data_IF_632118315011
#
_entry.id   IF_632118315011
#
_cell.length_a   1.000
_cell.length_b   1.000
_cell.length_c   1.000
_cell.angle_alpha   90.00
_cell.angle_beta   90.00
_cell.angle_gamma   90.00
#
_symmetry.space_group_name_H-M   'P 1'
#
loop_
_entity.id
_entity.type
_entity.pdbx_description
1 polymer ?
#
# COMPACT_ATOMS: atom_id res chain seq x y z
N UNK A 1 -26.73 18.73 23.36
CA UNK A 1 -26.18 17.82 22.21
C UNK A 1 -26.25 18.06 20.91
N UNK A 2 -25.02 18.11 20.20
CA UNK A 2 -25.36 18.56 18.39
C UNK A 2 -25.56 17.54 18.08
N UNK A 3 -26.71 17.57 17.40
CA UNK A 3 -27.36 16.37 16.28
C UNK A 3 -26.40 15.50 15.02
N UNK A 4 -25.89 14.45 15.28
CA UNK A 4 -25.00 13.84 14.39
C UNK A 4 -24.75 14.48 12.83
N UNK A 5 -24.08 15.42 12.29
CA UNK A 5 -23.94 15.56 11.15
C UNK A 5 -24.02 13.94 9.88
N UNK A 6 -24.81 14.25 9.26
CA UNK A 6 -25.29 13.17 8.34
C UNK A 6 -23.42 12.79 7.38
N UNK A 7 -22.77 12.07 7.72
CA UNK A 7 -21.77 11.85 6.77
C UNK A 7 -22.33 11.76 5.46
N UNK A 8 -21.35 12.78 4.78
CA UNK A 8 -21.37 12.88 2.88
C UNK A 8 -20.55 11.47 2.25
N UNK A 9 -19.80 11.13 3.00
CA UNK A 9 -18.91 9.94 2.22
C UNK A 9 -19.77 8.69 3.43
N UNK A 10 -19.75 7.31 2.48
CA UNK A 10 -19.75 6.18 3.33
C UNK A 10 -18.38 5.00 2.90
N UNK A 11 -17.65 4.97 4.00
CA UNK A 11 -16.56 3.90 3.39
C UNK A 11 -17.09 2.57 2.95
N UNK A 12 -16.92 2.58 1.74
CA UNK A 12 -17.36 1.54 1.16
C UNK A 12 -16.28 0.38 0.70
N UNK A 13 -16.63 -0.45 1.48
CA UNK A 13 -15.83 -1.66 1.53
C UNK A 13 -15.70 -2.48 0.65
N UNK A 14 -14.53 -2.55 -0.07
CA UNK A 14 -14.00 -3.25 -1.17
C UNK A 14 -14.74 -4.82 -0.69
N UNK A 15 -15.48 -5.24 -2.09
CA UNK A 15 -16.60 -6.27 -1.97
C UNK A 15 -15.87 -7.47 -2.86
N UNK A 16 -15.53 -8.51 -2.08
CA UNK A 16 -14.77 -9.16 -3.60
C UNK A 16 -15.75 -10.88 -3.37
N UNK A 17 -16.53 -11.00 -4.34
CA UNK A 17 -16.69 -12.38 -4.72
C UNK A 17 -15.85 -13.56 -5.61
N UNK A 18 -15.75 -14.72 -4.80
CA UNK A 18 -15.55 -15.84 -5.85
C UNK A 18 -16.75 -16.95 -5.89
N UNK A 19 -16.63 -17.14 -7.15
CA UNK A 19 -18.11 -17.73 -7.62
C UNK A 19 -17.11 -19.14 -8.27
N UNK A 20 -17.21 -20.89 -8.31
CA UNK A 20 -17.47 -21.13 -9.12
C UNK A 20 -18.91 -21.62 -9.84
N UNK A 21 -18.93 -21.41 -11.29
CA UNK A 21 -19.96 -21.42 -11.72
C UNK A 21 -20.17 -22.35 -13.20
N UNK A 22 -19.47 -23.33 -13.15
CA UNK A 22 -19.67 -24.59 -13.45
C UNK A 22 -20.30 -24.32 -15.21
N UNK A 23 -19.31 -23.53 -15.74
CA UNK A 23 -18.99 -23.01 -17.45
C UNK A 23 -20.14 -22.00 -17.94
N UNK A 24 -19.37 -21.28 -18.67
CA UNK A 24 -20.27 -19.65 -18.96
C UNK A 24 -20.29 -19.84 -20.75
N UNK A 25 -19.85 -20.55 -21.29
CA UNK A 25 -20.27 -20.88 -22.46
C UNK A 25 -21.60 -20.46 -23.41
N UNK A 26 -22.47 -20.75 -22.43
CA UNK A 26 -23.89 -20.24 -22.60
C UNK A 26 -24.07 -19.08 -22.16
N UNK A 27 -24.89 -17.91 -22.99
CA UNK A 27 -25.23 -16.71 -22.58
C UNK A 27 -25.57 -16.17 -22.05
N UNK A 28 -26.85 -17.40 -21.70
CA UNK A 28 -27.61 -17.00 -20.26
C UNK A 28 -26.88 -17.06 -19.16
N UNK A 29 -26.42 -17.98 -18.73
CA UNK A 29 -25.72 -17.95 -17.55
C UNK A 29 -24.36 -16.61 -17.61
N UNK A 30 -23.76 -16.44 -18.69
CA UNK A 30 -22.83 -14.86 -18.48
C UNK A 30 -23.76 -13.69 -17.96
N UNK A 31 -24.79 -13.68 -18.71
CA UNK A 31 -25.72 -12.40 -18.56
C UNK A 31 -26.20 -12.96 -16.98
N UNK A 32 -26.59 -14.02 -16.40
CA UNK A 32 -26.68 -14.22 -15.00
C UNK A 32 -25.81 -13.76 -14.02
N UNK A 33 -24.40 -14.20 -14.25
CA UNK A 33 -23.73 -13.90 -13.43
C UNK A 33 -23.47 -12.40 -13.58
N UNK A 34 -23.17 -11.55 -14.62
CA UNK A 34 -22.70 -10.21 -14.29
C UNK A 34 -24.33 -9.92 -13.27
N UNK A 35 -25.49 -10.24 -13.83
CA UNK A 35 -26.58 -9.35 -13.17
C UNK A 35 -26.36 -9.84 -11.04
N UNK A 36 -25.70 -10.92 -10.66
CA UNK A 36 -25.38 -11.31 -9.59
C UNK A 36 -24.22 -10.35 -9.08
N UNK A 37 -23.25 -10.07 -10.06
CA UNK A 37 -22.71 -9.27 -9.41
C UNK A 37 -22.74 -7.89 -9.32
N UNK A 38 -23.69 -7.40 -10.28
CA UNK A 38 -23.89 -6.14 -9.94
C UNK A 38 -24.66 -5.96 -8.35
N UNK A 39 -25.82 -7.05 -8.52
CA UNK A 39 -26.88 -7.12 -7.00
C UNK A 39 -25.89 -6.86 -5.91
N UNK A 40 -24.91 -7.86 -5.85
CA UNK A 40 -24.17 -8.05 -4.46
C UNK A 40 -23.35 -6.93 -4.50
N UNK A 41 -23.37 -5.70 -5.82
CA UNK A 41 -22.22 -4.73 -5.37
C UNK A 41 -20.92 -4.87 -5.48
N UNK A 42 -20.64 -6.34 -6.86
CA UNK A 42 -18.89 -6.35 -6.39
C UNK A 42 -18.42 -5.73 -6.97
N UNK A 43 -17.04 -4.86 -6.32
CA UNK A 43 -15.56 -4.62 -6.79
C UNK A 43 -14.53 -5.70 -7.22
N UNK A 44 -14.68 -6.58 -7.29
CA UNK A 44 -13.60 -7.39 -7.91
C UNK A 44 -14.38 -9.00 -8.00
N UNK A 45 -14.58 -9.80 -8.69
CA UNK A 45 -14.73 -11.43 -8.64
C UNK A 45 -13.83 -12.14 -9.38
N UNK A 46 -13.60 -13.44 -8.52
CA UNK A 46 -13.10 -14.46 -8.66
C UNK A 46 -13.82 -15.59 -9.49
N UNK A 47 -13.90 -15.88 -10.49
CA UNK A 47 -14.53 -16.80 -11.82
C UNK A 47 -13.93 -18.31 -11.59
N UNK A 48 -14.28 -18.96 -11.46
CA UNK A 48 -13.69 -20.67 -11.80
C UNK A 48 -14.80 -21.18 -12.57
N UNK A 49 -14.26 -22.17 -13.19
CA UNK A 49 -14.68 -23.45 -14.40
C UNK A 49 -15.28 -22.02 -15.39
N UNK A 50 -14.97 -21.44 -15.73
CA UNK A 50 -15.56 -21.00 -17.13
C UNK A 50 -15.48 -21.82 -18.22
N UNK A 51 -15.16 -22.57 -18.39
CA UNK A 51 -15.30 -23.45 -19.47
C UNK A 51 -14.57 -22.73 -20.80
N UNK A 52 -14.00 -21.83 -21.16
CA UNK A 52 -13.57 -21.18 -22.37
C UNK A 52 -12.55 -21.87 -22.80
N UNK A 53 -12.51 -21.68 -24.27
CA UNK A 53 -11.51 -22.07 -25.19
C UNK A 53 -10.98 -20.77 -24.96
N UNK A 54 -8.95 -20.78 -25.00
CA UNK A 54 -8.88 -19.88 -25.13
C UNK A 54 -8.86 -18.96 -26.84
N UNK A 55 -8.52 -19.71 -27.74
CA UNK A 55 -8.52 -18.89 -29.19
C UNK A 55 -10.58 -18.58 -28.95
N UNK A 56 -10.95 -18.68 -27.80
CA UNK A 56 -12.73 -18.58 -28.60
C UNK A 56 -13.55 -18.12 -26.96
N UNK A 57 -12.33 -17.07 -26.21
CA UNK A 57 -13.20 -16.98 -25.08
C UNK A 57 -14.12 -15.96 -25.35
N UNK A 58 -15.39 -15.55 -24.88
CA UNK A 58 -16.12 -14.46 -25.38
C UNK A 58 -16.37 -13.37 -24.15
N UNK A 59 -16.30 -12.01 -24.97
CA UNK A 59 -16.27 -10.91 -23.79
C UNK A 59 -16.71 -11.13 -23.23
N UNK A 60 -16.42 -11.33 -21.46
CA UNK A 60 -17.49 -11.25 -20.05
C UNK A 60 -17.27 -10.06 -19.86
N UNK A 61 -18.00 -8.97 -20.29
CA UNK A 61 -17.82 -7.42 -19.98
C UNK A 61 -19.12 -6.85 -19.92
N UNK A 62 -19.46 -5.81 -19.63
CA UNK A 62 -21.08 -4.96 -19.47
C UNK A 62 -20.12 -3.50 -18.63
N UNK A 63 -21.11 -2.71 -18.80
CA UNK A 63 -21.22 -1.26 -18.22
C UNK A 63 -20.12 -1.52 -16.75
N UNK A 64 -20.88 -2.37 -15.88
CA UNK A 64 -20.15 -2.32 -14.79
C UNK A 64 -18.98 -2.82 -14.37
N UNK A 65 -18.57 -4.05 -15.08
CA UNK A 65 -17.28 -4.73 -15.22
C UNK A 65 -16.49 -4.70 -16.87
N UNK A 66 -14.95 -4.29 -16.29
CA UNK A 66 -14.47 -3.99 -17.46
C UNK A 66 -13.69 -5.81 -17.85
N UNK A 67 -12.87 -5.82 -18.69
CA UNK A 67 -12.64 -6.94 -19.46
C UNK A 67 -11.85 -7.88 -18.22
N UNK A 68 -12.36 -9.13 -18.23
CA UNK A 68 -11.53 -9.64 -17.72
C UNK A 68 -10.63 -10.57 -17.87
N UNK A 69 -9.42 -10.56 -16.55
CA UNK A 69 -7.88 -11.36 -16.96
C UNK A 69 -8.32 -12.95 -16.61
N UNK A 70 -7.82 -13.67 -18.13
CA UNK A 70 -8.66 -14.89 -18.40
C UNK A 70 -7.14 -15.77 -17.64
N UNK A 71 -7.39 -16.91 -17.43
CA UNK A 71 -6.08 -18.22 -17.83
C UNK A 71 -7.17 -19.20 -18.16
N UNK A 72 -7.23 -19.60 -19.35
CA UNK A 72 -7.33 -20.95 -19.89
C UNK A 72 -6.80 -21.52 -20.38
N UNK A 73 -7.25 -23.31 -20.28
CA UNK A 73 -6.65 -24.25 -20.95
C UNK A 73 -6.45 -24.07 -22.28
N UNK A 74 -5.79 -24.92 -22.78
CA UNK A 74 -5.84 -24.51 -24.57
C UNK A 74 -6.55 -26.00 -25.05
N UNK A 75 -6.35 -27.21 -24.25
CA UNK A 75 -6.52 -28.39 -24.80
C UNK A 75 -8.13 -28.67 -24.43
N UNK A 76 -8.58 -28.24 -22.82
CA UNK A 76 -9.54 -28.60 -22.03
C UNK A 76 -10.55 -27.92 -22.05
N UNK A 77 -11.88 -27.88 -22.11
CA UNK A 77 -13.10 -27.16 -21.48
C UNK A 77 -13.85 -27.21 -20.26
N UNK A 78 -12.84 -27.90 -19.65
CA UNK A 78 -13.75 -28.06 -18.56
C UNK A 78 -12.88 -27.16 -17.02
N UNK A 79 -11.64 -26.27 -17.34
CA UNK A 79 -11.09 -25.48 -16.67
C UNK A 79 -11.34 -24.38 -17.24
N UNK A 80 -10.55 -23.27 -16.61
CA UNK A 80 -10.65 -22.08 -16.82
C UNK A 80 -10.84 -21.01 -15.45
N UNK A 81 -9.91 -19.84 -15.22
CA UNK A 81 -10.40 -18.84 -13.85
C UNK A 81 -10.46 -17.90 -14.74
N UNK A 82 -10.96 -16.51 -14.06
CA UNK A 82 -11.03 -15.28 -14.77
C UNK A 82 -10.64 -14.57 -13.32
N UNK A 83 -10.73 -13.31 -13.54
CA UNK A 83 -10.38 -12.18 -12.49
C UNK A 83 -11.32 -11.12 -13.20
N UNK A 84 -12.27 -10.51 -12.65
CA UNK A 84 -13.08 -9.55 -13.07
C UNK A 84 -12.81 -7.95 -12.10
N UNK A 85 -12.98 -7.21 -12.28
CA UNK A 85 -12.36 -5.65 -11.93
C UNK A 85 -14.15 -4.77 -12.09
N UNK A 86 -14.34 -4.91 -11.37
CA UNK A 86 -15.93 -3.41 -11.85
C UNK A 86 -14.96 -2.04 -12.22
N UNK A 87 -15.64 -1.49 -13.44
CA UNK A 87 -15.74 -0.45 -14.05
C UNK A 87 -15.24 1.01 -13.23
N UNK A 88 -16.10 1.08 -11.68
CA UNK A 88 -15.82 1.99 -10.74
C UNK A 88 -14.57 1.87 -9.73
N UNK A 89 -13.73 0.75 -9.97
CA UNK A 89 -12.57 0.83 -8.94
C UNK A 89 -11.31 1.38 -10.29
N UNK A 90 -10.51 1.97 -9.35
CA UNK A 90 -9.46 2.59 -10.43
C UNK A 90 -8.28 1.39 -10.13
N UNK A 91 -8.40 0.55 -10.91
CA UNK A 91 -7.46 -0.92 -10.88
C UNK A 91 -6.09 -0.75 -12.13
N UNK A 92 -5.21 -0.50 -11.49
CA UNK A 92 -3.76 -0.13 -12.69
C UNK A 92 -3.27 -1.87 -12.39
N UNK A 93 -3.11 -2.38 -13.72
CA UNK A 93 -2.58 -3.49 -13.63
C UNK A 93 -1.21 -3.39 -14.17
N UNK A 94 -0.21 -3.76 -13.12
CA UNK A 94 1.34 -4.30 -13.37
C UNK A 94 1.85 -5.64 -13.73
N UNK A 95 1.20 -6.47 -13.33
CA UNK A 95 1.75 -7.84 -13.98
C UNK A 95 0.59 -8.52 -13.84
N UNK A 96 0.67 -9.98 -14.48
CA UNK A 96 -0.41 -10.81 -14.52
C UNK A 96 0.34 -12.43 -14.81
N UNK A 97 0.32 -13.21 -14.01
CA UNK A 97 1.08 -14.32 -14.10
C UNK A 97 -0.19 -15.46 -14.40
N UNK A 98 -0.29 -16.46 -15.58
CA UNK A 98 -1.30 -17.13 -16.15
C UNK A 98 -1.15 -18.71 -15.74
N UNK A 99 -1.77 -19.53 -15.16
CA UNK A 99 -1.40 -20.78 -15.69
C UNK A 99 -1.50 -21.49 -16.99
N UNK A 100 -0.82 -22.30 -17.49
CA UNK A 100 -1.09 -22.86 -18.69
C UNK A 100 -2.49 -24.06 -18.99
N UNK A 101 -2.49 -24.71 -17.79
CA UNK A 101 -3.59 -25.56 -17.64
C UNK A 101 -5.16 -24.78 -17.41
N UNK A 102 -5.01 -23.54 -17.10
CA UNK A 102 -6.38 -22.65 -16.65
C UNK A 102 -6.81 -22.82 -15.58
N UNK A 103 -6.03 -23.46 -14.60
CA UNK A 103 -5.98 -23.78 -13.13
C UNK A 103 -6.13 -22.65 -11.96
N UNK A 104 -5.17 -21.73 -12.42
CA UNK A 104 -5.22 -20.14 -11.23
C UNK A 104 -4.74 -19.44 -12.83
N UNK A 105 -4.96 -17.70 -12.04
CA UNK A 105 -4.28 -16.62 -12.53
C UNK A 105 -3.58 -15.79 -11.10
N UNK A 106 -3.07 -15.18 -11.37
CA UNK A 106 -2.51 -14.01 -10.43
C UNK A 106 -2.43 -12.94 -11.11
N UNK A 107 -2.90 -11.75 -10.31
CA UNK A 107 -2.64 -10.53 -10.97
C UNK A 107 -2.28 -9.77 -9.83
N UNK A 108 -1.03 -8.46 -10.27
CA UNK A 108 -0.69 -7.02 -8.88
C UNK A 108 -1.14 -6.45 -9.91
N UNK A 109 -1.30 -5.16 -8.96
CA UNK A 109 -1.11 -3.79 -9.56
C UNK A 109 -1.50 -2.54 -7.76
N UNK A 110 -1.94 -1.50 -8.42
CA UNK A 110 -2.52 -0.64 -7.46
C UNK A 110 -4.04 -0.60 -7.68
N UNK A 111 -4.17 0.03 -6.32
CA UNK A 111 -5.72 0.47 -6.32
C UNK A 111 -5.74 1.26 -5.56
N UNK A 112 -5.62 3.08 -5.67
CA UNK A 112 -5.43 4.44 -5.23
C UNK A 112 -4.05 4.02 -4.11
N UNK A 113 -3.14 3.86 -4.74
CA UNK A 113 -1.90 3.44 -4.40
C UNK A 113 -1.34 2.83 -3.63
N UNK A 114 -1.93 1.66 -3.51
CA UNK A 114 -2.19 0.88 -2.70
C UNK A 114 -1.82 -0.28 -3.93
N UNK A 115 -0.55 -0.98 -3.57
CA UNK A 115 -0.55 -2.66 -4.39
C UNK A 115 -1.66 -3.77 -3.31
N UNK A 116 -1.91 -4.25 -4.49
CA UNK A 116 -3.03 -5.81 -4.15
C UNK A 116 -2.05 -6.77 -4.87
N UNK A 117 -2.37 -7.94 -4.49
CA UNK A 117 -1.81 -8.75 -5.74
C UNK A 117 -3.26 -9.95 -4.89
N UNK A 118 -3.74 -10.31 -6.35
CA UNK A 118 -5.29 -11.05 -6.30
C UNK A 118 -4.40 -12.40 -6.85
N UNK A 119 -5.20 -13.43 -6.33
CA UNK A 119 -5.20 -14.83 -6.78
C UNK A 119 -6.10 -15.65 -6.54
N UNK A 120 -6.50 -16.11 -8.26
CA UNK A 120 -8.22 -16.81 -8.46
C UNK A 120 -7.33 -18.42 -8.47
N UNK A 121 -7.95 -19.18 -8.08
CA UNK A 121 -7.04 -20.74 -7.80
C UNK A 121 -8.57 -21.60 -8.07
N UNK A 122 -8.23 -22.71 -8.49
CA UNK A 122 -9.27 -23.72 -8.91
C UNK A 122 -8.24 -25.01 -9.34
N UNK A 123 -8.29 -25.78 -7.87
CA UNK A 123 -7.64 -27.23 -7.53
C UNK A 123 -8.43 -28.15 -8.35
N UNK A 124 -7.30 -29.47 -8.78
CA UNK A 124 -7.78 -30.45 -9.17
C UNK A 124 -8.46 -31.16 -8.09
N UNK A 125 -9.14 -32.23 -8.78
CA UNK A 125 -9.67 -33.12 -7.68
C UNK A 125 -9.13 -34.27 -6.89
N UNK A 126 -7.58 -34.18 -7.97
CA UNK A 126 -6.81 -35.37 -7.75
C UNK A 126 -5.30 -34.47 -7.03
N UNK A 127 -4.79 -35.40 -6.56
CA UNK A 127 -3.33 -34.09 -6.06
C UNK A 127 -3.34 -32.94 -5.81
N UNK A 128 -4.35 -32.34 -4.95
CA UNK A 128 -4.71 -30.91 -4.43
C UNK A 128 -3.43 -30.76 -3.83
N UNK A 129 -2.48 -31.24 -2.57
CA UNK A 129 -1.66 -30.51 -1.56
C UNK A 129 -0.63 -30.41 -3.09
N UNK A 130 -0.39 -31.63 -3.72
CA UNK A 130 1.10 -31.44 -4.25
C UNK A 130 0.77 -29.80 -5.82
N UNK A 131 -0.60 -30.09 -5.84
CA UNK A 131 -0.49 -28.22 -6.74
C UNK A 131 -0.74 -26.92 -5.82
N UNK A 132 -1.18 -27.21 -4.90
CA UNK A 132 -1.08 -25.78 -3.78
C UNK A 132 -0.45 -25.77 -3.62
N UNK A 133 1.06 -26.79 -3.24
CA UNK A 133 2.35 -26.68 -2.53
C UNK A 133 3.44 -25.66 -3.60
N UNK A 134 2.86 -25.94 -4.78
CA UNK A 134 3.88 -25.46 -5.83
C UNK A 134 2.90 -24.28 -6.53
N UNK A 135 1.13 -23.91 -6.28
CA UNK A 135 1.00 -22.41 -6.68
C UNK A 135 1.48 -21.75 -5.44
N UNK A 136 1.56 -22.23 -4.37
CA UNK A 136 1.83 -20.97 -3.46
C UNK A 136 3.12 -20.99 -3.07
N UNK A 137 4.01 -21.45 -3.92
CA UNK A 137 5.40 -21.43 -3.74
C UNK A 137 5.46 -20.19 -5.21
N UNK A 138 4.93 -20.81 -6.13
CA UNK A 138 5.03 -19.48 -7.37
C UNK A 138 4.12 -18.06 -6.77
N UNK A 139 3.13 -18.20 -6.07
CA UNK A 139 2.73 -17.26 -5.41
C UNK A 139 3.14 -16.21 -5.22
N UNK A 140 3.77 -16.78 -4.25
CA UNK A 140 4.61 -16.34 -2.95
C UNK A 140 6.29 -15.08 -3.52
N UNK A 141 6.60 -16.18 -4.79
CA UNK A 141 7.52 -15.28 -5.56
C UNK A 141 7.05 -14.14 -6.30
N UNK A 142 5.89 -14.58 -6.74
CA UNK A 142 4.87 -12.98 -7.45
C UNK A 142 4.64 -11.76 -6.73
N UNK A 143 4.00 -12.16 -5.62
CA UNK A 143 3.39 -11.50 -4.46
C UNK A 143 3.98 -10.01 -3.86
N UNK A 144 3.09 -9.10 -4.55
CA UNK A 144 3.50 -7.97 -3.44
C UNK A 144 2.44 -7.24 -3.32
N UNK A 145 2.46 -6.14 -2.13
CA UNK A 145 1.45 -5.69 -1.27
C UNK A 145 0.70 -6.15 -0.54
N UNK A 146 -0.70 -6.18 -0.89
CA UNK A 146 -1.73 -7.06 0.22
C UNK A 146 -2.09 -8.01 -0.25
N UNK A 147 -1.99 -9.46 -0.64
CA UNK A 147 -2.65 -10.82 -0.58
C UNK A 147 -3.60 -10.93 -0.56
N UNK A 148 -4.65 -11.67 -1.66
CA UNK A 148 -6.02 -11.66 -1.03
C UNK A 148 -5.96 -13.19 -2.47
N UNK A 149 -6.61 -14.07 -1.43
CA UNK A 149 -5.98 -15.60 -2.30
C UNK A 149 -7.90 -16.09 -2.45
N UNK A 150 -8.49 -15.96 -3.64
CA UNK A 150 -9.64 -17.14 -3.44
C UNK A 150 -10.04 -17.92 -4.43
N UNK A 151 -10.80 -19.18 -4.41
CA UNK A 151 -11.47 -19.82 -4.99
C UNK A 151 -11.64 -21.02 -4.47
N UNK A 152 -11.74 -21.76 -5.65
CA UNK A 152 -12.34 -23.64 -5.46
C UNK A 152 -10.94 -24.29 -5.18
N UNK A 153 -10.74 -24.49 -3.44
CA UNK A 153 -9.16 -25.83 -3.34
C UNK A 153 -9.84 -27.37 -3.42
N UNK A 154 -10.82 -27.47 -3.56
CA UNK A 154 -11.44 -28.84 -4.12
C UNK A 154 -10.77 -29.67 -2.81
N UNK A 155 -11.15 -29.07 -1.78
CA UNK A 155 -10.40 -29.86 -0.11
C UNK A 155 -11.28 -29.27 1.04
N UNK A 156 -11.64 -29.97 1.63
CA UNK A 156 -12.08 -29.52 3.19
C UNK A 156 -11.24 -29.17 3.89
N UNK A 157 -10.85 -28.23 4.74
CA UNK A 157 -9.47 -27.92 5.19
C UNK A 157 -10.02 -28.73 6.32
N UNK A 158 -11.24 -28.62 7.01
CA UNK A 158 -11.61 -29.25 7.84
C UNK A 158 -12.39 -30.52 8.49
N UNK A 159 -12.36 -31.62 8.06
CA UNK A 159 -13.48 -32.49 7.50
C UNK A 159 -14.62 -32.47 8.59
N UNK A 160 -14.37 -32.51 9.80
CA UNK A 160 -15.34 -32.48 11.08
C UNK A 160 -16.12 -31.41 10.82
N UNK A 161 -15.68 -30.14 10.50
CA UNK A 161 -16.46 -28.74 10.58
C UNK A 161 -17.17 -28.21 8.95
N UNK A 162 -16.29 -29.23 7.72
CA UNK A 162 -16.65 -28.63 6.73
C UNK A 162 -17.06 -29.78 5.52
N UNK A 163 -17.07 -30.48 6.26
CA UNK A 163 -18.14 -31.90 5.53
C UNK A 163 -19.11 -32.45 5.88
N UNK A 164 -19.76 -33.24 5.49
CA UNK A 164 -21.32 -33.95 6.40
C UNK A 164 -21.13 -35.88 5.82
N UNK A 165 -20.23 -35.88 4.83
CA UNK A 165 -20.10 -37.32 4.37
C UNK A 165 -20.02 -38.54 5.49
N UNK A 166 -20.79 -39.32 5.89
CA UNK A 166 -20.31 -40.31 6.71
C UNK A 166 -18.69 -40.51 6.38
N UNK A 167 -18.29 -40.20 7.49
CA UNK A 167 -16.54 -40.62 7.91
C UNK A 167 -15.83 -41.10 6.97
N UNK A 168 -15.12 -40.18 6.18
CA UNK A 168 -13.42 -40.61 5.84
C UNK A 168 -13.18 -40.50 4.18
N UNK A 169 -13.57 -39.92 3.58
CA UNK A 169 -13.38 -39.84 2.03
C UNK A 169 -12.68 -38.93 1.47
N UNK A 170 -11.72 -38.47 2.54
CA UNK A 170 -10.52 -37.78 2.39
C UNK A 170 -9.21 -38.54 3.36
N UNK A 171 -8.23 -39.06 2.44
CA UNK A 171 -6.89 -39.86 3.16
C UNK A 171 -6.44 -38.72 4.69
N UNK A 172 -6.43 -39.47 5.63
CA UNK A 172 -6.06 -38.44 6.57
C UNK A 172 -4.75 -37.28 6.67
N UNK A 173 -4.10 -37.55 5.85
CA UNK A 173 -3.03 -36.94 5.52
C UNK A 173 -3.05 -35.48 4.72
N UNK A 174 -3.98 -35.42 3.81
CA UNK A 174 -4.12 -34.13 2.78
C UNK A 174 -4.57 -33.08 3.72
N UNK A 175 -5.19 -33.07 3.81
CA UNK A 175 -6.10 -31.64 4.81
C UNK A 175 -5.29 -31.35 5.80
N UNK A 176 -4.31 -32.15 6.63
CA UNK A 176 -3.11 -31.69 7.63
C UNK A 176 -2.09 -31.55 6.76
N UNK A 177 -1.68 -31.93 6.20
CA UNK A 177 -1.01 -31.12 4.95
C UNK A 177 -0.50 -30.00 4.36
N UNK A 178 -2.16 -29.66 3.54
CA UNK A 178 -2.37 -28.56 3.16
C UNK A 178 -2.64 -27.40 4.70
N UNK A 179 -3.49 -27.66 5.79
CA UNK A 179 -2.95 -26.62 6.83
C UNK A 179 -1.93 -26.40 7.38
N UNK A 180 -0.47 -27.11 7.57
CA UNK A 180 0.96 -27.00 7.49
C UNK A 180 1.13 -26.21 6.87
N UNK A 181 1.02 -26.17 5.22
CA UNK A 181 1.38 -25.70 4.47
C UNK A 181 1.13 -24.07 4.39
N UNK A 182 -0.16 -24.00 4.81
CA UNK A 182 -1.34 -22.73 5.05
C UNK A 182 -0.41 -21.92 5.99
N UNK A 183 -0.52 -22.46 7.24
CA UNK A 183 0.34 -22.08 8.42
C UNK A 183 1.93 -21.31 8.10
N UNK A 184 2.46 -22.27 7.44
CA UNK A 184 4.05 -21.98 6.35
C UNK A 184 4.63 -20.61 6.32
N UNK A 185 3.27 -20.08 5.39
CA UNK A 185 3.27 -18.76 4.97
C UNK A 185 1.93 -18.00 5.53
N UNK A 186 1.90 -17.93 6.88
CA UNK A 186 1.13 -17.56 7.59
C UNK A 186 -0.24 -16.50 6.67
N UNK A 187 -0.93 -17.79 6.16
CA UNK A 187 -2.18 -17.74 5.02
C UNK A 187 -3.11 -18.26 5.85
N UNK A 188 -4.24 -17.41 6.28
CA UNK A 188 -5.69 -17.85 7.22
C UNK A 188 -6.76 -18.00 6.71
N UNK A 189 -7.52 -18.52 6.62
CA UNK A 189 -8.83 -18.69 6.41
C UNK A 189 -10.13 -17.80 6.79
N UNK A 190 -10.23 -17.04 5.73
CA UNK A 190 -10.94 -15.70 6.49
C UNK A 190 -12.27 -15.75 6.68
N UNK A 191 -13.08 -17.45 6.41
CA UNK A 191 -14.45 -17.47 6.73
C UNK A 191 -14.37 -17.96 8.50
N UNK A 192 -13.34 -18.82 8.16
CA UNK A 192 -13.27 -19.77 9.79
C UNK A 192 -12.63 -18.77 10.77
N UNK A 193 -11.96 -17.57 10.33
CA UNK A 193 -11.33 -16.70 11.17
C UNK A 193 -12.83 -15.93 12.18
N UNK A 194 -13.29 -15.40 11.31
CA UNK A 194 -14.68 -14.93 12.04
C UNK A 194 -15.59 -15.75 12.45
N UNK A 195 -16.29 -17.08 12.19
CA UNK A 195 -17.33 -17.63 12.49
C UNK A 195 -16.38 -19.17 12.76
N UNK A 196 -15.18 -18.78 13.59
CA UNK A 196 -14.42 -20.09 14.22
C UNK A 196 -15.23 -21.13 14.47
N UNK A 197 -16.44 -21.64 14.99
CA UNK A 197 -17.45 -22.74 15.33
C UNK A 197 -18.47 -23.14 14.55
N UNK A 198 -18.67 -21.93 13.31
CA UNK A 198 -19.79 -22.38 12.73
C UNK A 198 -20.06 -23.60 11.56
N UNK A 199 -20.87 -23.78 11.18
CA UNK A 199 -20.81 -24.64 9.68
C UNK A 199 -21.94 -24.47 8.61
N UNK A 200 -21.46 -24.06 7.85
CA UNK A 200 -22.48 -23.87 6.80
C UNK A 200 -21.24 -24.11 5.73
N UNK A 201 -21.39 -24.26 4.43
CA UNK A 201 -20.95 -25.03 2.98
C UNK A 201 -21.20 -24.52 1.80
N UNK A 202 -20.34 -24.70 0.98
CA UNK A 202 -20.44 -23.95 -0.42
C UNK A 202 -20.46 -24.72 -1.76
N UNK A 203 -20.41 -26.13 -1.29
CA UNK A 203 -20.95 -27.14 -2.37
C UNK A 203 -22.08 -28.35 -2.11
N UNK A 204 -22.75 -28.88 -3.07
CA UNK A 204 -23.96 -29.47 -2.17
C UNK A 204 -23.65 -30.84 -4.05
N UNK A 205 -22.92 -32.25 -2.98
CA UNK A 205 -23.02 -33.28 -4.23
C UNK A 205 -24.74 -34.15 -4.09
N UNK A 206 -25.16 -33.92 -5.36
CA UNK A 206 -25.98 -34.62 -5.34
C UNK A 206 -25.84 -36.00 -5.58
N UNK A 207 -24.85 -36.35 -6.11
CA UNK A 207 -24.50 -37.70 -6.35
C UNK A 207 -24.41 -38.53 -4.67
N UNK A 208 -23.93 -38.03 -3.77
CA UNK A 208 -23.67 -38.32 -2.29
C UNK A 208 -24.98 -37.76 -1.23
N UNK A 209 -25.54 -36.76 -1.78
CA UNK A 209 -26.62 -35.85 -0.76
C UNK A 209 -25.97 -35.43 0.07
N UNK A 210 -24.21 -34.91 0.24
CA UNK A 210 -23.46 -34.36 0.87
C UNK A 210 -23.32 -32.56 0.74
N UNK A 211 -23.30 -32.07 1.49
CA UNK A 211 -22.74 -30.51 1.53
C UNK A 211 -21.01 -30.64 2.00
N UNK A 212 -20.08 -29.94 1.05
CA UNK A 212 -18.85 -29.71 1.72
C UNK A 212 -18.47 -28.40 1.51
N UNK A 213 -17.59 -28.02 2.26
CA UNK A 213 -17.08 -26.55 2.00
C UNK A 213 -15.36 -26.74 1.39
N UNK A 214 -15.85 -26.18 0.05
CA UNK A 214 -14.26 -26.17 -0.65
C UNK A 214 -13.99 -24.36 -1.22
N UNK A 215 -14.87 -24.12 -1.46
CA UNK A 215 -14.29 -22.44 -1.58
C UNK A 215 -13.64 -21.59 -0.27
N UNK A 216 -13.00 -21.11 -0.54
CA UNK A 216 -11.99 -20.01 0.38
C UNK A 216 -11.95 -18.78 0.08
N UNK A 217 -11.48 -17.77 0.66
CA UNK A 217 -10.78 -16.66 1.16
C UNK A 217 -10.28 -17.05 1.53
N UNK A 218 -8.48 -16.91 1.29
CA UNK A 218 -7.37 -17.17 2.53
C UNK A 218 -6.76 -14.95 2.17
N UNK A 219 -6.07 -15.22 3.16
CA UNK A 219 -5.24 -13.99 3.72
C UNK A 219 -4.06 -13.55 4.49
N UNK A 220 -3.38 -13.27 4.65
CA UNK A 220 -1.76 -12.87 5.22
C UNK A 220 -2.55 -12.92 6.89
N UNK A 221 -1.76 -13.23 7.81
CA UNK A 221 -2.48 -12.85 9.13
C UNK A 221 -2.28 -11.35 9.54
N UNK A 222 -1.61 -10.89 9.23
CA UNK A 222 -0.88 -9.44 9.19
C UNK A 222 -1.93 -8.29 8.46
N UNK A 223 -3.09 -8.61 7.88
CA UNK A 223 -3.53 -8.49 6.95
C UNK A 223 -5.44 -8.52 7.65
N UNK A 224 -5.80 -9.47 8.55
CA UNK A 224 -7.14 -9.68 8.76
C UNK A 224 -7.75 -8.56 9.40
N UNK A 225 -6.84 -7.88 10.28
CA UNK A 225 -7.34 -6.69 10.64
C UNK A 225 -8.18 -5.67 9.47
N UNK A 226 -7.46 -6.04 8.10
CA UNK A 226 -9.07 -5.44 6.92
C UNK A 226 -9.92 -6.19 6.66
N UNK A 227 -10.17 -7.42 7.36
CA UNK A 227 -11.15 -7.72 7.25
C UNK A 227 -12.86 -7.11 8.11
N UNK A 228 -13.68 -6.96 7.22
CA UNK A 228 -15.02 -6.40 7.68
C UNK A 228 -16.01 -7.83 8.05
N UNK A 229 -15.92 -8.63 7.26
CA UNK A 229 -16.80 -9.13 6.83
C UNK A 229 -16.61 -10.69 5.68
N UNK A 230 -16.55 -11.72 5.94
CA UNK A 230 -16.90 -13.05 5.38
C UNK A 230 -18.15 -13.65 5.50
N UNK A 231 -18.99 -14.23 4.27
CA UNK A 231 -20.10 -14.44 3.93
C UNK A 231 -20.16 -15.39 3.13
N UNK A 232 -21.46 -16.41 2.93
CA UNK A 232 -21.23 -17.55 2.12
C UNK A 232 -22.76 -17.25 1.54
N UNK A 233 -23.02 -16.94 0.53
CA UNK A 233 -24.00 -16.53 -0.29
C UNK A 233 -25.16 -17.66 -1.31
N UNK A 234 -26.40 -17.83 -1.11
CA UNK A 234 -27.19 -18.42 -1.57
C UNK A 234 -26.87 -19.11 -2.69
N UNK A 235 -27.09 -20.69 -2.70
CA UNK A 235 -26.45 -21.05 -4.14
C UNK A 235 -28.13 -20.42 -4.95
N UNK A 236 -27.58 -20.16 -6.52
CA UNK A 236 -28.57 -19.62 -7.21
C UNK A 236 -28.67 -21.07 -8.57
N UNK A 237 -27.85 -20.55 -9.10
CA UNK A 237 -28.01 -21.23 -10.67
C UNK A 237 -26.55 -22.40 -11.13
N UNK A 238 -25.40 -22.31 -10.03
CA UNK A 238 -24.61 -23.38 -9.91
C UNK A 238 -24.56 -24.21 -8.74
N UNK A 239 -23.78 -25.42 -8.80
CA UNK A 239 -23.50 -26.10 -7.87
C UNK A 239 -22.76 -25.63 -6.65
N UNK A 240 -22.17 -24.60 -6.67
CA UNK A 240 -21.12 -24.01 -5.24
C UNK A 240 -22.18 -22.60 -5.20
N UNK A 241 -22.06 -22.26 -3.70
CA UNK A 241 -22.66 -21.15 -3.24
C UNK A 241 -21.41 -19.86 -3.97
N UNK A 242 -21.89 -18.87 -3.89
CA UNK A 242 -20.80 -17.51 -4.09
C UNK A 242 -20.30 -17.39 -2.71
N UNK A 243 -18.96 -16.81 -2.62
CA UNK A 243 -18.49 -16.30 -1.54
C UNK A 243 -18.04 -15.12 -0.95
N UNK A 244 -18.06 -14.32 -0.57
CA UNK A 244 -18.27 -13.25 -0.35
C UNK A 244 -17.07 -12.73 1.05
N UNK A 245 -16.17 -11.58 0.23
CA UNK A 245 -15.30 -11.04 1.15
C UNK A 245 -15.66 -9.21 1.06
N UNK A 246 -15.48 -8.63 2.15
CA UNK A 246 -15.71 -7.24 2.55
C UNK A 246 -14.00 -7.42 3.10
N UNK A 247 -13.59 -6.16 2.86
CA UNK A 247 -12.35 -5.69 3.18
C UNK A 247 -12.48 -4.14 3.51
N UNK A 248 -11.89 -3.55 4.47
CA UNK A 248 -12.23 -2.22 5.12
C UNK A 248 -10.96 -1.37 3.49
N UNK A 249 -12.12 -0.55 3.02
CA UNK A 249 -11.46 0.19 1.83
C UNK A 249 -10.30 0.92 2.42
N UNK A 250 -9.37 1.14 1.19
CA UNK A 250 -9.01 2.70 0.85
C UNK A 250 -9.44 3.58 0.74
N UNK A 251 -10.75 3.78 0.13
CA UNK A 251 -11.32 4.32 -0.82
C UNK A 251 -12.11 5.89 0.39
N UNK A 252 -11.91 6.50 0.40
CA UNK A 252 -13.17 7.76 0.51
C UNK A 252 -13.67 8.38 -0.81
N UNK A 253 -15.16 7.65 -0.92
CA UNK A 253 -16.08 8.17 -1.72
C UNK A 253 -17.13 9.51 -1.86
N UNK A 254 -16.63 10.54 -2.24
CA UNK A 254 -17.71 11.81 -2.07
C UNK A 254 -19.05 11.23 -2.71
N UNK A 255 -20.03 11.02 -2.57
CA UNK A 255 -21.27 11.04 -3.11
C UNK A 255 -21.25 11.82 -4.45
N UNK A 256 -20.93 11.83 -5.56
CA UNK A 256 -20.61 12.24 -7.00
C UNK A 256 -21.24 12.07 -7.55
N UNK A 257 -22.71 12.34 -6.78
CA UNK A 257 -23.99 12.74 -7.34
C UNK A 257 -24.39 14.25 -7.61
N UNK A 258 -23.42 15.70 -6.42
CA UNK A 258 -23.85 16.94 -6.67
C UNK A 258 -22.59 17.40 -7.29
N UNK A 259 -21.36 17.55 -7.37
CA UNK A 259 -20.54 18.14 -7.84
C UNK A 259 -20.28 18.32 -9.87
N UNK A 260 -20.76 16.79 -10.02
CA UNK A 260 -20.54 16.32 -11.94
C UNK A 260 -21.93 16.64 -12.38
N UNK A 261 -22.85 16.91 -11.61
CA UNK A 261 -24.45 17.65 -12.15
C UNK A 261 -24.14 19.07 -12.22
N UNK A 262 -23.80 19.68 -10.78
CA UNK A 262 -23.18 20.73 -10.69
C UNK A 262 -21.84 21.60 -12.03
N UNK A 263 -21.29 20.74 -12.29
CA UNK A 263 -20.08 21.20 -13.37
C UNK A 263 -20.99 20.77 -14.62
N UNK A 264 -22.00 19.77 -14.89
CA UNK A 264 -22.77 19.93 -16.49
C UNK A 264 -23.73 21.09 -16.23
N UNK A 265 -24.40 21.39 -15.40
CA UNK A 265 -25.28 22.61 -15.21
C UNK A 265 -24.72 23.79 -15.18
N UNK A 266 -23.71 23.90 -14.73
CA UNK A 266 -22.76 25.56 -15.07
C UNK A 266 -22.16 25.51 -16.49
N UNK A 267 -21.42 24.33 -17.15
CA UNK A 267 -21.37 24.10 -17.90
C UNK A 267 -22.33 24.34 -19.39
N UNK A 268 -23.61 24.23 -18.77
CA UNK A 268 -24.75 24.72 -20.23
C UNK A 268 -25.27 25.89 -20.06
N UNK A 269 -25.28 26.57 -18.41
CA UNK A 269 -26.16 27.38 -18.15
C UNK A 269 -24.92 29.10 -17.89
N UNK A 270 -23.91 28.84 -17.13
CA UNK A 270 -23.12 29.74 -17.26
C UNK A 270 -23.14 30.67 -16.13
N UNK A 271 -24.20 30.41 -15.04
CA UNK A 271 -24.68 30.81 -14.37
C UNK A 271 -24.08 31.04 -12.82
N UNK A 272 -23.81 32.20 -12.35
CA UNK A 272 -23.10 32.45 -11.37
C UNK A 272 -23.58 31.72 -9.81
N UNK A 273 -25.18 32.06 -10.16
CA UNK A 273 -25.41 31.11 -8.42
C UNK A 273 -24.56 29.37 -8.73
N UNK A 274 -24.88 28.64 -9.87
CA UNK A 274 -24.58 27.46 -9.88
C UNK A 274 -23.14 27.16 -9.88
N UNK A 275 -22.66 28.02 -10.08
CA UNK A 275 -20.92 28.25 -9.54
C UNK A 275 -20.43 28.55 -8.56
N UNK A 276 -20.88 29.38 -7.84
CA UNK A 276 -21.16 29.72 -6.38
C UNK A 276 -21.36 28.29 -5.24
N UNK A 277 -22.72 27.48 -5.56
CA UNK A 277 -22.73 26.26 -5.38
C UNK A 277 -21.52 25.19 -5.51
N UNK A 278 -20.78 25.08 -6.96
CA UNK A 278 -20.25 24.14 -7.03
C UNK A 278 -18.88 24.74 -6.57
N UNK A 279 -18.17 25.79 -6.42
CA UNK A 279 -16.76 26.16 -5.46
C UNK A 279 -17.42 25.99 -3.82
N UNK A 280 -18.77 26.38 -3.55
CA UNK A 280 -18.60 25.89 -2.12
C UNK A 280 -18.34 24.25 -2.00
N UNK A 281 -19.29 23.68 -2.67
CA UNK A 281 -19.10 22.01 -2.62
C UNK A 281 -17.47 21.50 -2.89
N UNK A 282 -17.14 22.17 -4.01
CA UNK A 282 -15.52 21.97 -4.21
C UNK A 282 -14.76 22.00 -2.96
N UNK A 283 -14.58 23.18 -2.24
CA UNK A 283 -14.01 23.71 -1.33
C UNK A 283 -14.58 22.62 0.22
N UNK A 284 -15.76 22.26 0.54
CA UNK A 284 -16.11 21.25 1.35
C UNK A 284 -15.73 20.41 1.54
N UNK A 285 -15.36 20.00 -0.47
CA UNK A 285 -14.42 18.31 -0.69
C UNK A 285 -12.87 18.52 -0.07
N UNK A 286 -12.53 19.51 -0.36
CA UNK A 286 -10.89 19.73 -0.47
C UNK A 286 -10.83 20.11 1.36
N UNK A 287 -11.62 20.44 2.24
CA UNK A 287 -11.07 20.80 3.92
C UNK A 287 -11.62 19.55 4.20
N UNK A 288 -12.35 18.68 4.05
CA UNK A 288 -12.73 17.12 4.07
C UNK A 288 -11.25 16.12 3.67
N UNK A 289 -10.73 16.12 2.65
CA UNK A 289 -9.63 15.99 2.43
C UNK A 289 -8.20 16.22 2.95
N UNK A 290 -8.35 17.08 3.54
CA UNK A 290 -7.09 17.86 4.28
C UNK A 290 -7.72 17.15 5.50
N UNK A 291 -8.38 17.07 6.13
CA UNK A 291 -8.67 16.30 7.18
C UNK A 291 -8.43 15.07 7.16
N UNK A 292 -8.87 14.57 6.91
CA UNK A 292 -8.40 13.10 5.89
C UNK A 292 -6.97 12.48 6.34
N UNK A 293 -6.09 13.26 5.07
CA UNK A 293 -4.67 13.39 5.18
C UNK A 293 -4.33 13.90 6.44
N UNK A 294 -4.69 14.46 7.52
CA UNK A 294 -4.14 14.95 8.55
C UNK A 294 -4.30 13.68 9.63
N UNK A 295 -5.24 13.11 9.73
CA UNK A 295 -5.67 11.78 10.54
C UNK A 295 -4.54 10.77 9.65
N UNK A 296 -4.74 10.72 8.58
CA UNK A 296 -4.09 9.22 7.81
C UNK A 296 -2.75 9.85 8.45
N UNK A 297 -1.61 10.94 8.66
CA UNK A 297 -0.65 11.55 8.74
C UNK A 297 -0.27 11.01 10.14
N UNK A 298 -1.41 11.72 11.10
CA UNK A 298 -1.43 11.62 12.73
C UNK A 298 -1.31 9.58 13.23
N UNK A 299 -2.11 8.70 12.29
CA UNK A 299 -2.04 7.54 12.24
C UNK A 299 -0.47 7.05 11.78
N UNK A 300 -0.14 7.69 10.84
CA UNK A 300 1.35 7.11 10.64
C UNK A 300 2.49 7.78 11.64
N UNK A 301 2.01 8.85 12.46
CA UNK A 301 2.97 9.19 13.21
C UNK A 301 2.65 8.25 14.16
N UNK A 302 1.60 7.87 14.64
CA UNK A 302 1.27 7.30 15.59
C UNK A 302 2.29 5.43 15.09
N UNK A 303 1.65 4.92 14.26
CA UNK A 303 2.38 3.48 13.63
C UNK A 303 3.73 3.73 13.84
N UNK A 304 4.32 4.96 13.76
CA UNK A 304 6.16 4.69 13.81
C UNK A 304 6.07 4.90 15.37
N UNK A 305 5.90 5.38 16.17
CA UNK A 305 5.93 5.58 17.57
C UNK A 305 5.50 3.99 17.96
N UNK A 306 4.62 3.33 17.51
CA UNK A 306 4.38 1.92 18.53
C UNK A 306 5.27 0.88 17.83
N UNK A 307 4.88 1.17 16.39
CA UNK A 307 5.72 -0.10 15.39
C UNK A 307 7.26 0.03 14.75
N UNK A 308 7.71 1.35 14.87
CA UNK A 308 8.58 1.88 13.88
C UNK A 308 9.86 0.99 14.62
N UNK A 309 11.26 1.04 14.11
CA UNK A 309 12.34 0.80 14.95
C UNK A 309 12.26 1.86 16.04
N UNK A 310 11.95 1.19 17.12
CA UNK A 310 12.42 2.15 17.94
C UNK A 310 13.53 1.91 18.84
N UNK A 311 14.24 3.77 18.93
CA UNK A 311 15.61 3.37 19.10
C UNK A 311 15.99 2.60 20.48
N UNK A 312 16.68 1.22 20.37
CA UNK A 312 17.08 0.54 21.21
C UNK A 312 17.33 0.92 22.21
N UNK A 313 17.25 0.00 23.29
CA UNK A 313 17.78 0.50 25.02
C UNK A 313 18.76 1.13 24.74
N UNK A 314 20.03 0.79 23.97
CA UNK A 314 20.90 1.11 23.89
C UNK A 314 20.95 2.73 23.90
N UNK A 315 20.30 3.34 22.16
CA UNK A 315 20.18 4.22 21.98
C UNK A 315 19.53 5.25 23.16
N UNK A 316 18.53 4.91 23.27
CA UNK A 316 17.93 5.41 24.99
C UNK A 316 18.87 6.06 25.61
N UNK A 317 19.92 4.77 26.19
CA UNK A 317 20.69 5.36 26.83
C UNK A 317 22.10 6.08 26.86
N UNK A 318 22.33 5.97 25.60
CA UNK A 318 23.53 6.88 24.94
C UNK A 318 22.60 8.53 25.18
N UNK A 319 21.19 8.60 24.27
CA UNK A 319 20.71 9.62 24.44
C UNK A 319 20.74 10.54 26.15
N UNK A 320 19.99 9.52 26.79
CA UNK A 320 20.29 9.92 28.56
C UNK A 320 21.43 10.32 29.16
N UNK A 321 22.33 9.56 28.84
CA UNK A 321 23.88 9.44 29.04
C UNK A 321 24.69 11.10 28.54
N UNK A 322 24.10 11.29 26.90
CA UNK A 322 24.46 13.03 26.59
C UNK A 322 23.32 13.73 26.73
N UNK A 323 22.15 13.68 27.48
CA UNK A 323 21.18 14.45 28.20
C UNK A 323 22.15 14.89 29.32
N UNK A 324 22.39 14.14 30.29
CA UNK A 324 22.53 14.00 31.53
C UNK A 324 24.21 15.20 31.10
N UNK A 325 25.00 14.90 29.97
CA UNK A 325 26.22 15.46 30.27
C UNK A 325 26.04 16.42 29.38
N UNK A 326 25.24 17.12 29.07
CA UNK A 326 24.57 18.63 28.35
C UNK A 326 23.33 18.86 28.97
N UNK A 327 23.61 18.70 30.30
CA UNK A 327 22.49 19.61 31.26
C UNK A 327 23.29 20.40 31.85
N UNK A 328 22.92 21.55 32.15
CA UNK A 328 23.34 23.08 32.33
C UNK A 328 22.50 22.77 33.87
N UNK A 329 23.34 22.50 34.96
CA UNK A 329 22.29 22.90 36.36
C UNK A 329 22.48 24.32 37.07
N UNK A 330 23.37 24.93 36.41
CA UNK A 330 23.66 26.15 36.59
C UNK A 330 24.33 27.19 36.05
N UNK A 331 24.49 28.70 35.71
CA UNK A 331 25.18 29.37 35.38
C UNK A 331 25.00 30.31 36.25
N UNK A 332 26.42 31.33 35.75
CA UNK A 332 26.38 32.50 36.57
C UNK A 332 26.06 33.79 35.26
N UNK A 333 25.36 34.62 35.39
CA UNK A 333 25.25 35.69 34.65
C UNK A 333 26.55 36.78 35.19
N UNK A 334 25.98 37.86 34.14
CA UNK A 334 27.13 38.76 33.91
C UNK A 334 27.20 39.43 35.60
N UNK A 335 26.61 39.86 36.02
CA UNK A 335 27.19 39.93 37.47
C UNK A 335 27.51 39.13 38.89
N UNK A 336 27.65 38.05 38.33
CA UNK A 336 28.19 36.50 39.02
C UNK A 336 27.30 35.95 39.69
N UNK A 337 25.81 36.21 39.69
CA UNK A 337 24.88 35.71 40.11
C UNK A 337 24.42 34.39 39.85
N UNK A 338 24.09 33.54 40.54
CA UNK A 338 24.21 31.96 40.59
C UNK A 338 22.40 31.73 39.50
N UNK A 339 22.34 31.53 38.83
CA UNK A 339 20.71 30.99 38.32
C UNK A 339 20.87 29.70 38.01
N UNK A 340 19.64 29.03 38.25
CA UNK A 340 19.60 27.48 38.67
C UNK A 340 18.08 27.14 38.16
N UNK A 341 16.83 28.01 37.67
CA UNK A 341 15.70 27.89 36.90
C UNK A 341 16.14 27.93 35.18
N UNK A 342 15.51 26.97 34.70
CA UNK A 342 16.17 26.64 33.74
C UNK A 342 15.51 27.56 32.62
N UNK A 343 14.20 28.63 32.55
CA UNK A 343 13.72 29.67 31.86
C UNK A 343 15.22 31.24 32.01
N UNK A 344 15.31 31.09 33.51
CA UNK A 344 16.58 31.81 33.86
C UNK A 344 17.61 31.43 33.27
N UNK A 345 17.90 30.65 33.08
CA UNK A 345 19.34 30.13 32.40
C UNK A 345 19.26 29.61 30.73
N UNK A 346 18.13 29.88 29.93
CA UNK A 346 17.73 29.82 28.66
C UNK A 346 18.28 31.61 28.31
N UNK A 347 17.16 32.52 29.05
CA UNK A 347 17.33 33.65 28.84
C UNK A 347 18.66 34.51 29.04
N UNK A 348 19.68 33.94 30.23
CA UNK A 348 21.20 34.42 30.20
C UNK A 348 21.20 34.00 28.92
N UNK A 349 21.68 32.93 28.10
CA UNK A 349 22.35 31.87 26.99
C UNK A 349 21.91 32.94 25.65
N UNK A 350 20.54 33.22 25.81
CA UNK A 350 20.14 33.87 24.86
C UNK A 350 20.79 35.32 24.70
N UNK A 351 20.82 36.31 26.12
CA UNK A 351 21.39 37.70 26.11
C UNK A 351 22.67 37.28 25.62
N UNK A 352 23.24 36.19 25.64
CA UNK A 352 25.07 36.43 25.93
C UNK A 352 25.44 36.12 25.07
N UNK A 353 24.74 35.31 23.95
CA UNK A 353 25.03 34.68 22.40
C UNK A 353 24.58 35.79 21.59
N UNK A 354 23.21 36.29 21.98
CA UNK A 354 22.92 37.88 21.09
C UNK A 354 23.67 38.72 21.09
N UNK A 355 24.24 39.15 22.33
CA UNK A 355 25.31 39.87 22.35
C UNK A 355 26.79 39.50 21.70
N UNK A 356 27.32 38.28 22.06
CA UNK A 356 27.91 37.75 20.60
C UNK A 356 28.18 38.03 19.29
N UNK A 357 27.20 37.52 18.57
CA UNK A 357 26.77 37.35 17.25
C UNK A 357 26.05 39.36 16.75
N UNK A 358 25.70 39.89 18.09
CA UNK A 358 26.14 41.52 16.86
C UNK A 358 26.94 41.82 17.03
N UNK A 359 27.26 42.16 15.42
CA UNK A 359 27.98 43.40 15.02
C UNK A 359 28.17 44.18 16.13
N UNK A 360 29.63 44.18 17.07
CA UNK A 360 29.13 45.31 17.86
C UNK A 360 29.19 46.79 16.98
N UNK A 361 27.96 47.45 17.16
CA UNK A 361 27.82 48.87 16.23
C UNK A 361 29.10 49.73 17.33
N UNK A 362 29.77 50.71 16.42
CA UNK A 362 30.90 51.23 16.98
C UNK A 362 30.91 51.75 17.92
N UNK A 363 31.81 51.11 18.48
CA UNK A 363 32.18 51.94 20.48
C UNK A 363 32.76 53.19 19.93
N UNK A 364 31.99 54.90 20.61
CA UNK A 364 32.02 55.89 20.16
C UNK A 364 33.61 56.06 20.24
N UNK A 365 34.30 55.81 19.27
CA UNK A 365 35.64 56.11 19.30
C UNK A 365 36.84 55.01 18.06
N UNK A 366 36.31 54.24 18.06
CA UNK A 366 36.78 53.14 16.71
C UNK A 366 35.27 52.76 16.00
N UNK A 367 36.12 53.43 14.54
CA UNK A 367 35.03 53.41 13.19
C UNK A 367 35.47 51.53 12.27
N UNK A 368 34.59 51.24 12.60
CA UNK A 368 34.75 49.62 11.80
C UNK A 368 35.74 49.60 10.57
N UNK A 369 36.29 50.87 10.12
CA UNK A 369 37.54 50.80 8.91
C UNK A 369 38.98 50.63 9.47
N UNK A 370 39.15 51.06 11.24
CA UNK A 370 40.26 50.68 11.84
C UNK A 370 40.74 49.39 12.07
N UNK A 371 39.40 48.73 12.79
CA UNK A 371 38.99 47.19 12.31
C UNK A 371 39.63 46.21 11.67
N UNK A 372 39.11 46.50 10.46
CA UNK A 372 39.48 45.95 9.29
C UNK A 372 40.94 46.19 9.06
N UNK A 373 41.29 46.85 9.26
CA UNK A 373 42.73 47.62 9.21
C UNK A 373 43.58 46.58 10.10
N UNK A 374 42.90 46.41 11.07
CA UNK A 374 43.67 45.53 12.34
C UNK A 374 43.96 44.23 11.64
N UNK A 375 42.07 43.17 11.37
CA UNK A 375 42.28 42.00 10.81
C UNK A 375 43.09 42.35 9.38
N UNK A 376 43.34 43.27 8.47
CA UNK A 376 44.13 43.28 7.20
C UNK A 376 45.60 42.86 7.59
N UNK A 377 46.16 43.59 8.64
CA UNK A 377 47.56 43.49 9.13
C UNK A 377 47.74 41.95 9.57
N UNK A 378 46.44 41.51 10.76
CA UNK A 378 47.39 40.28 11.04
C UNK A 378 47.04 38.99 10.03
N UNK A 379 46.19 39.22 8.93
CA UNK A 379 45.81 38.25 7.95
C UNK A 379 47.32 38.79 7.17
N UNK A 380 47.94 39.91 6.76
CA UNK A 380 48.96 39.89 6.03
C UNK A 380 50.39 39.85 6.88
N UNK A 381 50.34 39.57 8.10
CA UNK A 381 51.37 39.00 9.05
C UNK A 381 51.69 37.55 9.03
N UNK A 382 50.23 36.80 9.09
CA UNK A 382 50.36 35.35 8.59
C UNK A 382 50.92 35.18 6.79
N UNK A 383 52.54 34.60 6.94
CA UNK A 383 52.29 34.47 5.68
C UNK A 383 51.45 32.94 5.38
N UNK A 384 50.72 33.70 4.56
CA UNK A 384 49.69 32.72 4.29
C UNK A 384 50.03 32.12 2.94
N UNK A 385 50.08 30.86 2.31
CA UNK A 385 50.91 30.63 1.05
C UNK A 385 49.72 30.92 0.39
N UNK A 386 50.19 31.93 -0.68
CA UNK A 386 49.58 32.59 -1.66
C UNK A 386 49.52 31.33 -3.11
N UNK A 387 48.32 30.97 -3.60
CA UNK A 387 47.96 29.85 -4.93
C UNK A 387 48.73 30.98 -5.79
N UNK A 388 49.39 29.97 -6.84
CA UNK A 388 50.16 30.45 -8.02
C UNK A 388 49.58 30.92 -9.06
N UNK A 389 50.02 31.92 -9.75
CA UNK A 389 49.01 32.55 -10.55
C UNK A 389 48.13 31.67 -11.76
N UNK A 390 48.90 30.28 -11.71
CA UNK A 390 48.55 29.18 -13.12
C UNK A 390 47.62 28.34 -11.91
N UNK A 391 47.57 28.36 -10.54
CA UNK A 391 46.53 27.19 -10.15
C UNK A 391 45.61 28.14 -9.98
N UNK A 392 45.39 29.32 -9.43
CA UNK A 392 44.17 30.51 -10.05
C UNK A 392 43.75 30.51 -11.01
N UNK A 393 44.22 30.24 -12.17
CA UNK A 393 43.85 30.43 -13.33
C UNK A 393 43.11 29.20 -13.46
N UNK A 394 43.75 27.90 -12.97
CA UNK A 394 42.86 26.44 -13.57
C UNK A 394 41.63 26.57 -12.03
N UNK A 395 41.98 27.05 -11.50
CA UNK A 395 40.58 26.98 -10.18
C UNK A 395 39.40 28.18 -10.74
N UNK A 396 39.84 29.05 -11.46
CA UNK A 396 38.56 29.78 -12.11
C UNK A 396 38.33 29.45 -13.37
N UNK A 397 38.95 28.65 -14.01
CA UNK A 397 38.42 27.87 -15.19
C UNK A 397 36.96 27.31 -15.33
N UNK A 398 36.14 27.17 -16.12
CA UNK A 398 35.32 27.04 -16.44
C UNK A 398 35.18 24.68 -16.20
N UNK A 399 34.32 24.34 -15.11
CA UNK A 399 34.35 22.73 -15.01
C UNK A 399 34.64 22.31 -16.23
N UNK A 400 35.28 21.34 -16.44
CA UNK A 400 35.27 20.39 -17.87
C UNK A 400 34.40 19.19 -17.63
N UNK A 401 33.59 18.87 -18.63
CA UNK A 401 33.37 17.21 -18.73
C UNK A 401 33.62 15.84 -18.11
N UNK A 402 35.05 16.43 -18.23
CA UNK A 402 36.35 14.63 -17.99
C UNK A 402 36.65 15.21 -16.66
N UNK A 403 36.25 17.02 -15.78
CA UNK A 403 36.47 16.36 -14.11
C UNK A 403 35.57 16.17 -13.57
N UNK A 404 34.27 15.81 -13.94
CA UNK A 404 33.11 15.74 -13.85
C UNK A 404 33.37 13.95 -14.01
N UNK A 405 33.66 13.49 -15.00
CA UNK A 405 33.64 12.44 -14.81
C UNK A 405 34.62 11.58 -14.02
N UNK A 406 36.07 12.17 -13.95
CA UNK A 406 36.80 11.46 -12.75
C UNK A 406 36.68 12.05 -11.62
N UNK A 407 35.30 12.78 -10.77
CA UNK A 407 35.09 13.20 -9.85
C UNK A 407 33.74 12.11 -8.86
N UNK A 408 33.23 11.53 -10.41
CA UNK A 408 32.35 11.00 -10.27
C UNK A 408 33.01 9.39 -9.90
N UNK A 409 33.73 9.34 -10.61
CA UNK A 409 34.45 7.88 -10.41
C UNK A 409 35.29 7.47 -9.26
N UNK A 410 35.83 8.90 -8.69
CA UNK A 410 36.56 8.79 -7.59
C UNK A 410 35.63 9.00 -6.31
N UNK A 411 34.21 9.12 -6.49
CA UNK A 411 33.77 9.53 -5.20
C UNK A 411 33.23 8.27 -4.54
N UNK A 412 32.99 8.04 -3.20
CA UNK A 412 32.37 6.95 -2.54
C UNK A 412 31.29 6.48 -2.99
N UNK A 413 31.15 5.34 -3.25
CA UNK A 413 29.35 4.77 -2.98
C UNK A 413 29.22 4.62 -1.28
N UNK A 414 27.67 4.63 -1.44
CA UNK A 414 27.09 4.61 0.29
C UNK A 414 27.01 5.62 0.64
N UNK A 415 26.84 6.66 0.35
CA UNK A 415 26.84 8.09 1.18
C UNK A 415 25.60 8.70 0.92
N UNK A 416 25.08 9.06 1.72
CA UNK A 416 23.86 9.72 1.81
C UNK A 416 23.56 10.40 0.02
N UNK A 417 22.24 11.02 -0.67
CA UNK A 417 22.06 11.28 -1.15
C UNK A 417 22.24 12.72 -1.40
N UNK A 418 22.34 13.46 -2.50
CA UNK A 418 22.50 15.16 -2.14
C UNK A 418 21.29 15.85 -2.31
N UNK A 419 20.98 17.15 -2.19
CA UNK A 419 19.86 17.66 -2.47
C UNK A 419 18.90 16.98 -3.87
N UNK A 420 19.18 16.35 -4.56
CA UNK A 420 19.15 15.91 -5.78
C UNK A 420 18.25 14.85 -5.38
N UNK A 421 18.21 14.13 -4.54
CA UNK A 421 17.80 12.64 -3.67
C UNK A 421 17.95 11.61 -4.50
N UNK A 422 19.17 11.74 -5.41
CA UNK A 422 20.12 11.01 -6.33
C UNK A 422 20.93 9.97 -5.70
N UNK A 423 21.53 8.91 -5.24
CA UNK A 423 22.59 8.18 -5.15
C UNK A 423 23.79 8.38 -5.97
N UNK A 424 24.98 8.33 -5.35
CA UNK A 424 25.98 8.62 -6.50
C UNK A 424 26.32 6.99 -6.90
N UNK A 425 25.83 6.39 -7.04
CA UNK A 425 25.68 5.09 -7.34
C UNK A 425 25.02 5.11 -8.99
N UNK A 426 23.78 6.30 -9.15
CA UNK A 426 23.24 6.64 -10.22
C UNK A 426 24.04 7.45 -11.02
N UNK A 427 24.66 8.14 -10.68
CA UNK A 427 25.39 9.01 -11.65
C UNK A 427 26.78 8.02 -12.60
N UNK A 428 27.46 6.78 -10.93
CA UNK A 428 28.04 6.10 -11.72
C UNK A 428 27.86 5.16 -12.59
N UNK A 429 26.61 4.71 -12.83
CA UNK A 429 26.10 4.24 -13.83
C UNK A 429 25.96 4.38 -15.07
N UNK A 430 25.18 5.84 -15.09
CA UNK A 430 24.97 6.58 -16.13
C UNK A 430 25.72 7.79 -16.63
N UNK A 431 27.38 7.40 -16.12
CA UNK A 431 28.64 8.63 -16.67
C UNK A 431 28.92 8.33 -18.12
N UNK A 432 27.83 7.54 -19.09
CA UNK A 432 28.68 7.24 -20.18
C UNK A 432 27.23 7.26 -21.39
N UNK A 433 25.88 7.50 -20.76
CA UNK A 433 24.66 8.09 -21.51
C UNK A 433 25.28 9.48 -22.18
N UNK A 434 24.97 9.99 -23.20
CA UNK A 434 25.42 11.07 -23.96
C UNK A 434 24.34 12.42 -23.73
#
# INVERSE_FOLDING_TARGET
>A
MPAPVPSVFTREDLNIISYNVKGLNVREKRTRLLRDLKQYRTSIAFIQETHFQENRAPALKDRNFRTGYFSNNPDRRTQGVCILFSSRIPYIEQATLRCKQGRYIFTKGTISDQTYTFANIYAPNTKQYHFLRSTVASLMKFTEGTLIIGGDLNLALHPDQDDTSPQGATPQNRHAKTLRLLHQHQLADCWRALHPTARDFTFYSSAHLTYTRLDYFLMTHHNLNLLNAAEILPMTWSDHCPIRMRLKSPLYRPRQIDIATLETRHKRTLDATTYQELTAKRNQLTAHLNRAIQRSYQHYRHMIHEHGDKCGRLLGNLLKQRKTQLYIPKIKDTQQRLKHLPDQIATEFRTYYQGLYHLRQDEPGESQSSKLAEVRRYIGSAHMPEISETDREALEAPITPEELAYAIKKAKTGKAPGPDGLPLQYYKVFTQEP
#
